data_IF_911838207746
#
_entry.id   IF_911838207746
#
_cell.length_a   1.000
_cell.length_b   1.000
_cell.length_c   1.000
_cell.angle_alpha   90.00
_cell.angle_beta   90.00
_cell.angle_gamma   90.00
#
_symmetry.space_group_name_H-M   'P 1'
#
loop_
_entity.id
_entity.type
_entity.pdbx_description
1 polymer ?
#
# COMPACT_ATOMS: atom_id res chain seq x y z
N UNK A 1 22.67 -17.44 6.24
CA UNK A 1 23.62 -18.37 5.53
C UNK A 1 23.84 -17.78 3.86
N UNK A 2 22.91 -16.93 3.55
CA UNK A 2 23.33 -16.71 1.95
C UNK A 2 24.47 -15.55 2.02
N UNK A 3 24.12 -14.46 2.98
CA UNK A 3 25.36 -13.38 2.99
C UNK A 3 26.83 -13.68 3.43
N UNK A 4 26.87 -14.83 4.10
CA UNK A 4 28.35 -15.89 3.72
C UNK A 4 28.46 -16.36 2.60
N UNK A 5 27.94 -16.14 1.99
CA UNK A 5 27.71 -16.97 0.56
C UNK A 5 27.71 -15.81 -0.43
N UNK A 6 28.36 -14.74 -0.04
CA UNK A 6 28.03 -13.43 -1.02
C UNK A 6 27.03 -12.68 -1.48
N UNK A 7 25.75 -13.65 -1.48
CA UNK A 7 24.86 -12.50 -1.77
C UNK A 7 24.36 -11.97 -1.08
N UNK A 8 24.53 -10.36 -1.38
CA UNK A 8 23.87 -8.83 -0.45
C UNK A 8 22.94 -8.29 -0.98
N UNK A 9 22.13 -8.75 -1.69
CA UNK A 9 20.69 -8.49 -1.91
C UNK A 9 19.88 -9.56 -2.62
N UNK A 10 18.18 -9.37 -2.25
CA UNK A 10 17.66 -10.05 -3.09
C UNK A 10 16.47 -9.36 -3.73
N UNK A 11 15.71 -9.75 -4.51
CA UNK A 11 14.38 -8.62 -4.95
C UNK A 11 13.35 -8.59 -4.11
N UNK A 12 13.39 -7.43 -3.35
CA UNK A 12 12.34 -7.29 -2.87
C UNK A 12 10.85 -6.20 -3.19
N UNK A 13 9.71 -7.03 -2.80
CA UNK A 13 8.22 -6.18 -3.34
C UNK A 13 7.38 -5.94 -1.84
N UNK A 14 6.60 -4.67 -2.07
CA UNK A 14 5.79 -4.24 -1.27
C UNK A 14 4.82 -3.23 -0.98
N UNK A 15 3.74 -3.12 -0.46
CA UNK A 15 3.24 -1.93 -0.29
C UNK A 15 3.86 -0.76 0.66
N UNK A 16 4.73 -1.33 1.81
CA UNK A 16 5.29 -0.07 1.99
C UNK A 16 6.62 0.79 1.33
N UNK A 17 6.96 1.54 2.28
CA UNK A 17 8.77 2.82 1.62
C UNK A 17 9.64 1.73 2.40
N UNK A 18 10.58 2.72 1.67
CA UNK A 18 12.00 2.57 2.30
C UNK A 18 12.60 3.76 2.51
N UNK A 19 13.75 3.66 3.02
CA UNK A 19 14.65 4.89 3.63
C UNK A 19 14.95 5.37 1.73
N UNK A 20 15.03 6.78 1.51
CA UNK A 20 15.93 7.22 -0.19
C UNK A 20 17.17 7.01 0.44
N UNK A 21 18.06 6.34 1.44
CA UNK A 21 19.58 6.21 1.60
C UNK A 21 20.14 5.02 0.94
N UNK A 22 18.37 3.81 1.22
CA UNK A 22 18.89 2.50 0.77
C UNK A 22 19.65 1.88 -0.53
N UNK A 23 20.59 1.41 -0.50
CA UNK A 23 21.05 0.24 -1.91
C UNK A 23 20.03 -0.89 -2.26
N UNK A 24 19.10 -1.08 -1.89
CA UNK A 24 18.29 -2.25 -2.23
C UNK A 24 17.51 -2.11 -3.57
N UNK A 25 17.64 -2.90 -4.37
CA UNK A 25 16.55 -2.63 -5.77
C UNK A 25 15.48 -3.44 -5.42
N UNK A 26 14.60 -2.73 -4.46
CA UNK A 26 13.27 -2.60 -4.10
C UNK A 26 11.97 -2.29 -5.02
N UNK A 27 10.79 -3.03 -5.17
CA UNK A 27 9.87 -2.73 -5.72
C UNK A 27 9.23 -2.01 -4.41
N UNK A 28 8.68 -1.06 -4.51
CA UNK A 28 8.02 -0.12 -3.29
C UNK A 28 6.46 0.25 -3.64
N UNK A 29 5.85 0.73 -2.77
CA UNK A 29 4.42 1.59 -2.88
C UNK A 29 3.65 0.82 -3.85
N UNK A 30 3.69 -0.23 -3.70
CA UNK A 30 2.60 -1.06 -4.94
C UNK A 30 0.96 -0.82 -4.04
N UNK A 31 0.30 -0.68 -4.62
CA UNK A 31 -1.43 -0.03 -4.72
C UNK A 31 -1.79 -0.99 -5.23
N UNK A 32 -2.87 -1.27 -4.83
CA UNK A 32 -3.84 -1.21 -3.44
C UNK A 32 -2.75 -1.78 -2.76
N UNK A 33 -2.31 -1.67 -1.35
CA UNK A 33 -2.05 -2.12 -0.45
C UNK A 33 -2.59 -3.24 0.43
N UNK A 34 -1.82 -4.36 0.94
CA UNK A 34 -3.14 -5.57 1.15
C UNK A 34 -3.48 -4.99 2.54
N UNK A 35 -3.26 -4.82 3.21
CA UNK A 35 -4.77 -3.96 3.98
C UNK A 35 -5.87 -3.24 3.47
N UNK A 36 -5.62 -2.97 2.28
CA UNK A 36 -7.09 -2.58 1.51
C UNK A 36 -7.07 -3.54 0.68
N UNK A 37 -6.97 -4.49 0.84
CA UNK A 37 -7.20 -5.80 0.10
C UNK A 37 -6.93 -6.23 -1.93
N UNK A 38 -5.67 -5.59 -2.06
CA UNK A 38 -4.57 -5.61 -2.95
C UNK A 38 -3.89 -6.66 -2.98
N UNK A 39 -3.54 -7.05 -4.31
CA UNK A 39 -2.72 -8.24 -4.66
C UNK A 39 -2.04 -8.58 -3.76
N UNK A 40 -1.11 -8.16 -3.10
CA UNK A 40 -0.14 -8.15 -2.11
C UNK A 40 -0.94 -9.33 -0.85
N UNK A 41 -2.01 -9.24 -0.49
CA UNK A 41 -2.95 -9.97 0.54
C UNK A 41 -2.66 -11.38 0.25
N UNK A 42 -2.95 -11.40 -0.89
CA UNK A 42 -3.61 -12.75 -1.38
C UNK A 42 -1.95 -13.80 -1.56
N UNK A 43 -1.10 -13.43 -2.17
CA UNK A 43 0.21 -14.07 -1.85
C UNK A 43 0.77 -14.40 -0.50
N UNK A 44 1.18 -16.33 -0.79
CA UNK A 44 1.42 -16.70 -0.29
C UNK A 44 3.27 -17.12 -0.24
N UNK A 45 4.00 -17.61 0.87
CA UNK A 45 4.88 -18.25 0.50
C UNK A 45 5.16 -19.32 -0.80
N UNK A 46 6.50 -19.25 -1.34
CA UNK A 46 6.18 -20.28 -2.91
C UNK A 46 5.38 -19.96 -3.72
N UNK A 47 4.69 -19.06 -3.99
CA UNK A 47 4.28 -18.25 -4.87
C UNK A 47 5.47 -17.62 -6.10
N UNK A 48 4.85 -18.11 -7.33
CA UNK A 48 5.79 -17.18 -7.86
C UNK A 48 5.19 -16.19 -8.71
N UNK A 49 6.43 -15.19 -8.70
CA UNK A 49 6.01 -13.63 -9.50
C UNK A 49 7.23 -13.51 -9.96
N UNK A 50 6.24 -13.19 -11.70
CA UNK A 50 7.40 -12.34 -12.98
C UNK A 50 7.47 -11.08 -12.62
N UNK A 51 8.50 -10.71 -12.71
CA UNK A 51 8.89 -9.38 -13.06
C UNK A 51 9.23 -9.06 -14.47
N UNK A 52 8.98 -8.34 -15.14
CA UNK A 52 9.20 -7.64 -16.44
C UNK A 52 9.45 -6.24 -16.72
N UNK A 53 11.30 -5.60 -16.38
CA UNK A 53 11.17 -4.38 -16.45
C UNK A 53 11.05 -3.33 -17.72
N UNK A 54 11.14 -4.48 -18.80
CA UNK A 54 10.84 -3.53 -20.10
C UNK A 54 9.40 -3.54 -20.67
N UNK A 55 8.13 -4.52 -20.16
CA UNK A 55 7.01 -4.15 -19.99
C UNK A 55 6.55 -3.22 -18.57
N UNK A 56 7.42 -2.74 -17.40
CA UNK A 56 6.98 -2.86 -16.75
C UNK A 56 5.59 -3.42 -15.90
N UNK A 57 5.63 -4.82 -15.50
CA UNK A 57 5.02 -5.71 -14.89
C UNK A 57 5.69 -6.48 -13.78
N UNK A 58 4.91 -6.34 -12.85
CA UNK A 58 5.17 -7.68 -11.58
C UNK A 58 3.87 -8.72 -11.51
N UNK A 59 3.46 -9.47 -12.03
CA UNK A 59 2.37 -10.86 -12.21
C UNK A 59 2.61 -11.81 -11.13
N UNK A 60 1.84 -11.88 -10.26
CA UNK A 60 0.97 -13.17 -9.13
C UNK A 60 1.07 -14.48 -10.54
N UNK A 61 2.06 -15.37 -10.80
CA UNK A 61 1.67 -16.45 -11.56
C UNK A 61 0.98 -17.51 -10.69
N UNK A 62 -0.05 -16.95 -10.48
CA UNK A 62 -1.78 -17.59 -10.35
C UNK A 62 -2.94 -17.36 -10.88
N UNK A 63 -3.50 -18.55 -11.17
CA UNK A 63 -4.97 -18.40 -12.10
C UNK A 63 -5.68 -17.70 -11.05
N UNK A 64 -6.42 -17.21 -11.59
CA UNK A 64 -7.81 -15.98 -11.54
C UNK A 64 -8.70 -16.79 -10.43
N UNK A 65 -8.87 -17.67 -10.81
CA UNK A 65 -10.21 -18.79 -9.81
C UNK A 65 -9.15 -19.23 -8.59
N UNK A 66 -8.19 -19.35 -8.66
CA UNK A 66 -6.80 -19.45 -7.06
C UNK A 66 -6.90 -18.14 -6.50
N UNK A 67 -6.86 -17.08 -7.03
CA UNK A 67 -6.75 -15.80 -6.67
C UNK A 67 -8.01 -15.19 -6.00
N UNK A 68 -9.53 -15.67 -6.49
CA UNK A 68 -10.35 -15.45 -6.36
C UNK A 68 -11.15 -16.44 -4.51
N UNK A 69 -10.37 -17.65 -5.36
CA UNK A 69 -10.57 -18.65 -3.93
C UNK A 69 -9.90 -17.70 -2.58
N UNK A 70 -8.68 -17.42 -2.78
CA UNK A 70 -7.66 -17.10 -1.58
C UNK A 70 -8.72 -15.57 -1.30
N UNK A 71 -9.14 -14.75 -2.22
CA UNK A 71 -9.46 -13.50 -1.80
C UNK A 71 -11.01 -14.09 -0.89
N UNK A 72 -11.79 -14.75 -1.50
CA UNK A 72 -12.67 -14.95 -0.43
C UNK A 72 -12.61 -16.16 0.63
N UNK A 73 -11.56 -16.63 0.88
CA UNK A 73 -11.14 -17.20 1.82
C UNK A 73 -10.78 -15.83 3.20
N UNK A 74 -9.90 -15.26 2.61
CA UNK A 74 -9.44 -13.97 2.88
C UNK A 74 -10.32 -12.98 4.26
N UNK A 75 -11.37 -12.84 3.13
CA UNK A 75 -12.37 -11.92 3.60
C UNK A 75 -13.68 -12.55 4.43
N UNK A 76 -13.02 -14.21 4.09
CA UNK A 76 -14.26 -14.99 5.10
C UNK A 76 -13.50 -15.17 6.66
N UNK A 77 -12.37 -14.57 6.31
CA UNK A 77 -10.91 -14.82 8.02
C UNK A 77 -11.64 -13.34 8.17
N UNK A 78 -12.16 -12.37 7.75
CA UNK A 78 -12.08 -10.82 8.51
C UNK A 78 -11.28 -9.95 7.97
N UNK A 79 -10.62 -10.45 6.53
CA UNK A 79 -9.79 -9.46 5.89
C UNK A 79 -8.27 -9.60 6.13
N UNK A 80 -7.71 -8.48 5.76
CA UNK A 80 -6.29 -9.09 6.16
C UNK A 80 -5.69 -8.69 7.43
N UNK A 81 -4.90 -9.17 8.24
CA UNK A 81 -4.67 -8.89 9.45
C UNK A 81 -3.97 -7.29 9.74
N UNK A 82 -4.84 -6.81 10.40
CA UNK A 82 -4.30 -4.98 11.18
C UNK A 82 -4.31 -5.19 12.32
N UNK A 83 -3.55 -4.42 12.79
CA UNK A 83 -2.96 -3.89 14.35
C UNK A 83 -4.41 -2.90 14.30
N UNK A 84 -4.91 -2.53 15.52
CA UNK A 84 -5.90 -1.92 16.06
C UNK A 84 -5.62 -0.38 16.32
N UNK A 85 -6.03 0.85 15.85
CA UNK A 85 -6.06 2.04 16.13
C UNK A 85 -5.88 2.34 17.63
N UNK A 86 -4.64 3.06 18.24
CA UNK A 86 -4.21 3.04 19.06
C UNK A 86 -4.40 4.56 19.84
N UNK A 87 -4.59 5.37 18.84
CA UNK A 87 -4.46 7.19 18.81
C UNK A 87 -5.66 7.54 18.48
N UNK A 88 -6.20 8.83 18.63
CA UNK A 88 -7.24 9.21 17.74
C UNK A 88 -6.73 9.06 15.93
N UNK A 89 -5.19 10.09 15.98
CA UNK A 89 -4.74 10.33 15.09
C UNK A 89 -4.61 9.05 13.78
N UNK A 90 -4.23 8.29 14.59
CA UNK A 90 -4.45 6.83 13.60
C UNK A 90 -5.57 6.24 13.34
N UNK A 91 -6.99 6.36 13.73
CA UNK A 91 -8.21 6.47 13.14
C UNK A 91 -8.31 7.13 12.40
N UNK A 92 -8.36 8.60 12.52
CA UNK A 92 -8.42 10.04 11.71
C UNK A 92 -7.76 9.16 9.97
N UNK A 93 -6.60 8.87 10.39
CA UNK A 93 -5.42 8.46 9.12
C UNK A 93 -5.87 7.30 8.57
N UNK A 94 -6.74 6.21 9.05
CA UNK A 94 -7.00 4.65 8.49
C UNK A 94 -8.48 5.29 7.93
N UNK A 95 -9.35 6.01 8.62
CA UNK A 95 -10.45 6.33 7.71
C UNK A 95 -10.51 7.60 6.56
N UNK A 96 -9.25 8.01 6.25
CA UNK A 96 -9.41 9.30 5.43
C UNK A 96 -8.09 9.33 4.23
N UNK A 97 -7.33 8.57 4.45
CA UNK A 97 -6.22 8.36 3.79
C UNK A 97 -6.13 7.73 2.23
N UNK A 98 -5.96 8.34 1.51
CA UNK A 98 -5.92 7.78 0.24
C UNK A 98 -4.52 6.58 -0.03
N UNK A 99 -4.47 6.06 -1.22
CA UNK A 99 -3.56 4.77 -1.57
C UNK A 99 -2.45 5.32 -1.96
N UNK A 100 -1.46 4.99 -2.10
CA UNK A 100 -0.27 5.40 -2.33
C UNK A 100 0.06 6.48 -3.61
N UNK A 101 -0.40 5.43 -4.80
CA UNK A 101 -0.90 6.18 -6.32
C UNK A 101 -1.40 7.24 -6.18
N UNK A 102 -1.97 7.45 -5.04
CA UNK A 102 -3.29 9.00 -4.89
C UNK A 102 -2.03 9.82 -3.77
N UNK A 103 -0.90 9.52 -3.65
CA UNK A 103 0.17 10.61 -2.71
C UNK A 103 -0.34 10.52 -1.42
N UNK A 104 -0.98 9.62 -0.86
CA UNK A 104 -1.91 9.32 0.64
C UNK A 104 -1.78 10.81 1.20
N UNK A 105 -2.86 11.01 0.49
CA UNK A 105 -3.67 12.41 1.20
C UNK A 105 -4.30 11.85 1.82
N UNK A 106 -5.26 13.06 2.44
CA UNK A 106 -6.12 13.00 3.43
C UNK A 106 -7.63 13.35 2.07
N UNK A 107 -8.22 12.23 1.52
CA UNK A 107 -8.99 12.33 0.90
C UNK A 107 -9.79 13.63 0.53
N UNK A 108 -10.45 13.87 1.34
CA UNK A 108 -11.58 15.42 1.35
C UNK A 108 -10.47 16.33 1.20
N UNK A 109 -9.41 16.60 1.59
CA UNK A 109 -8.05 17.82 1.84
C UNK A 109 -8.34 18.56 0.12
N UNK A 110 -8.30 17.27 -0.55
CA UNK A 110 -7.86 17.90 -1.81
C UNK A 110 -8.87 18.69 -2.55
N UNK A 111 -9.90 18.53 -1.89
CA UNK A 111 -11.20 19.68 -2.24
C UNK A 111 -11.21 21.23 -1.84
N UNK A 112 -10.19 21.28 -1.00
CA UNK A 112 -10.02 22.59 -0.21
C UNK A 112 -9.13 23.51 -0.58
N UNK A 113 -9.17 24.22 -1.65
CA UNK A 113 -8.27 24.70 -2.29
C UNK A 113 -7.99 26.22 -2.75
N UNK A 114 -7.30 27.35 -2.41
CA UNK A 114 -7.19 28.72 -2.82
C UNK A 114 -8.51 29.24 -1.36
N UNK A 115 -8.78 28.77 -0.28
CA UNK A 115 -9.71 29.03 0.57
C UNK A 115 -9.85 30.46 1.57
N UNK A 116 -8.99 31.45 1.19
CA UNK A 116 -8.89 32.62 1.61
C UNK A 116 -9.75 32.93 0.21
N UNK A 117 -9.68 33.19 -0.65
CA UNK A 117 -10.20 33.53 -2.02
C UNK A 117 -11.65 33.16 -2.73
N UNK A 118 -12.08 31.95 -1.94
CA UNK A 118 -12.99 30.83 -2.09
C UNK A 118 -13.62 30.96 -1.45
N UNK A 119 -13.92 31.21 0.16
CA UNK A 119 -14.75 31.04 1.24
C UNK A 119 -14.64 32.44 2.01
N UNK A 120 -13.89 33.13 1.66
CA UNK A 120 -13.82 34.40 2.51
C UNK A 120 -13.16 34.33 3.58
N UNK A 121 -12.92 35.79 4.22
CA UNK A 121 -12.95 35.73 5.79
C UNK A 121 -13.44 34.75 6.67
N UNK A 122 -13.03 34.18 7.58
CA UNK A 122 -13.89 33.58 8.33
C UNK A 122 -14.58 34.70 9.33
N UNK A 123 -15.71 34.33 10.23
CA UNK A 123 -16.76 34.80 10.52
C UNK A 123 -15.80 35.25 11.79
N UNK A 124 -15.96 36.39 12.30
CA UNK A 124 -15.65 37.46 13.27
C UNK A 124 -16.34 36.69 14.56
N UNK A 125 -14.77 36.94 15.55
CA UNK A 125 -15.30 35.90 16.39
C UNK A 125 -15.73 36.34 17.79
N UNK A 126 -15.59 38.15 17.72
CA UNK A 126 -16.42 39.14 18.56
C UNK A 126 -17.09 39.95 17.72
#
# INVERSE_FOLDING_TARGET
ALIKQGVTALPCIGDGRQSGTSGSPSILNASPEAAAGGGLALLKTGDRVRVDLLKGTADILLSDAELSARRAALDAQGGFPMPKSQTPWQEIQRSMVEQFDEGMVLKPAVKYQRVAQTMGVPRDNH
#
